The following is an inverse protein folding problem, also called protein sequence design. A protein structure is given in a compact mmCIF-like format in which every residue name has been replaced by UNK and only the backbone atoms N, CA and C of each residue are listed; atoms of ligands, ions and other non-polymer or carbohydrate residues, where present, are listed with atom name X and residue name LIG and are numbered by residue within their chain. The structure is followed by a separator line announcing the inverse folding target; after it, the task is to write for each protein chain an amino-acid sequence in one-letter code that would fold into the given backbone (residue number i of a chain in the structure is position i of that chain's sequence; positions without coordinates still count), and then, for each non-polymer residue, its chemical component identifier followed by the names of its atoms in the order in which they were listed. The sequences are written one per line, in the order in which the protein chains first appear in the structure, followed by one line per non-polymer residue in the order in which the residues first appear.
data_IF_855535654154
#
_entry.id   IF_855535654154
#
_cell.length_a   1.000
_cell.length_b   1.000
_cell.length_c   1.000
_cell.angle_alpha   90.00
_cell.angle_beta   90.00
_cell.angle_gamma   90.00
#
_symmetry.space_group_name_H-M   'P 1'
#
loop_
_entity.id
_entity.type
_entity.pdbx_description
1 polymer ?
#
# COMPACT_ATOMS: atom_id res chain seq x y z
N UNK A 1 -9.77 -0.72 19.35
CA UNK A 1 -9.59 0.53 18.57
C UNK A 1 -9.38 -0.34 16.99
N UNK A 2 -9.95 0.01 16.12
CA UNK A 2 -10.04 -0.03 14.73
C UNK A 2 -8.86 0.31 14.18
N UNK A 3 -8.60 -0.88 13.18
CA UNK A 3 -7.69 -0.69 12.20
C UNK A 3 -7.80 -0.48 10.84
N UNK A 4 -7.65 0.41 9.99
CA UNK A 4 -8.13 0.62 8.26
C UNK A 4 -6.42 -0.33 7.58
N UNK A 5 -6.97 -1.41 7.21
CA UNK A 5 -5.83 -1.51 5.89
C UNK A 5 -5.41 -1.90 4.61
N UNK A 6 -5.29 -0.93 3.75
CA UNK A 6 -5.39 -0.77 2.48
C UNK A 6 -4.03 -1.37 1.57
N UNK A 7 -4.29 -1.65 0.54
CA UNK A 7 -3.00 -2.17 -0.19
C UNK A 7 -2.94 -1.28 -1.50
N UNK A 8 -2.12 -1.19 -1.85
CA UNK A 8 -1.88 -0.61 -3.37
C UNK A 8 -0.96 -1.63 -4.54
N UNK A 9 -1.21 -1.50 -6.05
CA UNK A 9 -0.61 -2.21 -6.70
C UNK A 9 -0.81 -3.68 -6.44
N UNK A 10 -1.43 -4.41 -5.46
CA UNK A 10 -2.10 -5.56 -5.67
C UNK A 10 -3.22 -5.77 -6.31
N UNK A 11 -3.50 -7.17 -6.73
CA UNK A 11 -4.50 -7.55 -7.31
C UNK A 11 -5.53 -8.22 -6.71
N UNK A 12 -5.96 -8.08 -5.04
CA UNK A 12 -6.83 -8.42 -4.16
C UNK A 12 -6.75 -9.78 -3.67
N UNK A 13 -6.51 -10.63 -4.52
CA UNK A 13 -6.17 -12.21 -3.91
C UNK A 13 -4.93 -12.79 -3.25
N UNK A 14 -4.35 -11.68 -2.51
CA UNK A 14 -3.03 -11.93 -1.02
C UNK A 14 -3.69 -13.22 -0.30
N UNK A 15 -3.32 -14.14 0.12
CA UNK A 15 -3.58 -14.95 1.15
C UNK A 15 -3.64 -13.97 2.80
N UNK A 16 -2.30 -12.99 2.29
CA UNK A 16 -2.95 -12.39 4.02
C UNK A 16 -4.37 -11.62 3.83
N UNK A 17 -4.44 -11.18 3.11
CA UNK A 17 -5.91 -10.65 3.20
C UNK A 17 -7.34 -11.05 3.40
N UNK A 18 -7.05 -12.45 2.92
CA UNK A 18 -7.84 -13.78 3.80
C UNK A 18 -8.07 -13.98 5.56
N UNK A 19 -6.60 -14.03 5.64
CA UNK A 19 -6.22 -13.54 7.08
C UNK A 19 -6.69 -13.09 7.61
N UNK A 20 -6.07 -11.02 7.41
CA UNK A 20 -6.27 -10.14 7.71
C UNK A 20 -8.14 -9.96 8.17
N UNK A 21 -8.61 -10.36 7.47
CA UNK A 21 -10.69 -10.15 7.22
C UNK A 21 -10.94 -11.34 8.79
N UNK A 22 -10.42 -11.74 8.77
CA UNK A 22 -10.75 -12.55 10.16
C UNK A 22 -10.52 -11.81 11.66
N UNK A 23 -10.06 -10.70 11.70
CA UNK A 23 -9.80 -9.92 13.11
C UNK A 23 -11.03 -9.33 12.93
N UNK A 24 -11.72 -8.83 14.02
CA UNK A 24 -13.15 -8.33 13.71
C UNK A 24 -13.03 -6.73 13.82
N UNK A 25 -11.84 -6.14 14.37
CA UNK A 25 -11.21 -4.61 14.73
C UNK A 25 -10.35 -4.30 13.11
N UNK A 26 -10.65 -5.07 12.15
CA UNK A 26 -9.84 -4.76 10.87
C UNK A 26 -10.48 -4.44 9.86
N UNK A 27 -10.81 -3.24 9.39
CA UNK A 27 -11.71 -3.27 7.98
C UNK A 27 -10.08 -3.17 7.02
N UNK A 28 -10.52 -4.24 5.91
CA UNK A 28 -9.59 -3.88 4.88
C UNK A 28 -10.31 -3.61 3.88
N UNK A 29 -9.80 -2.65 3.14
CA UNK A 29 -10.29 -1.74 1.91
C UNK A 29 -9.90 -2.69 0.77
N UNK A 30 -10.79 -2.33 -0.38
CA UNK A 30 -10.59 -3.72 -1.44
C UNK A 30 -9.74 -3.29 -2.14
N UNK A 31 -8.74 -3.59 -2.65
CA UNK A 31 -7.58 -3.25 -3.34
C UNK A 31 -8.74 -3.36 -5.11
N UNK A 32 -7.91 -2.24 -5.52
CA UNK A 32 -8.47 -2.35 -7.17
C UNK A 32 -7.65 -2.88 -7.56
N UNK A 33 -7.78 -3.72 -8.69
CA UNK A 33 -6.55 -4.92 -9.53
C UNK A 33 -6.11 -3.77 -10.62
N UNK A 34 -4.71 -3.75 -10.29
CA UNK A 34 -4.13 -3.62 -11.38
C UNK A 34 -3.71 -5.08 -12.43
N UNK A 35 -3.23 -4.59 -13.91
CA UNK A 35 -2.97 -5.76 -14.81
C UNK A 35 -1.39 -5.98 -14.76
N UNK A 36 -1.09 -7.26 -13.98
CA UNK A 36 0.02 -7.12 -14.52
C UNK A 36 1.37 -6.67 -13.50
N UNK A 37 2.67 -6.32 -13.98
CA UNK A 37 3.19 -5.44 -12.98
C UNK A 37 3.77 -4.12 -13.85
N UNK A 38 3.69 -3.21 -13.43
CA UNK A 38 3.86 -2.05 -13.41
C UNK A 38 5.24 -1.67 -14.28
N UNK A 39 6.20 -2.22 -13.91
CA UNK A 39 7.50 -2.18 -15.34
C UNK A 39 7.13 -2.79 -16.65
N UNK A 40 6.40 -3.77 -16.86
CA UNK A 40 5.83 -4.13 -17.55
C UNK A 40 4.60 -3.61 -18.50
N UNK A 41 4.68 -2.53 -18.15
CA UNK A 41 3.08 -1.95 -18.71
C UNK A 41 3.51 -1.01 -19.81
N UNK A 42 2.56 -0.92 -21.01
CA UNK A 42 2.62 0.19 -21.85
C UNK A 42 2.49 1.64 -21.00
N UNK A 43 2.71 2.88 -21.96
CA UNK A 43 2.05 3.95 -21.23
C UNK A 43 0.80 4.50 -21.04
N UNK A 44 -0.04 3.78 -22.28
CA UNK A 44 -1.45 3.60 -21.84
C UNK A 44 -1.77 3.09 -20.07
N UNK A 45 -1.46 1.93 -20.49
CA UNK A 45 -1.73 0.94 -19.29
C UNK A 45 -1.12 1.72 -18.48
N UNK A 46 -0.31 2.11 -18.20
CA UNK A 46 0.59 2.92 -16.33
C UNK A 46 -0.15 4.33 -16.13
N UNK A 47 -0.91 5.11 -17.54
CA UNK A 47 -1.95 6.20 -17.06
C UNK A 47 -3.20 5.26 -16.44
N UNK A 48 -3.73 4.78 -17.34
CA UNK A 48 -4.76 4.45 -16.64
C UNK A 48 -5.35 3.53 -15.05
N UNK A 49 -3.79 2.98 -15.20
CA UNK A 49 -3.37 2.39 -13.79
C UNK A 49 -3.34 3.49 -12.52
N UNK A 50 -2.44 4.66 -12.67
CA UNK A 50 -2.07 5.70 -12.27
C UNK A 50 -3.85 6.22 -11.77
N UNK A 51 -4.60 6.84 -12.72
CA UNK A 51 -5.96 7.13 -12.66
C UNK A 51 -6.42 6.48 -11.65
N UNK A 52 -6.67 5.04 -11.64
CA UNK A 52 -7.30 3.96 -11.06
C UNK A 52 -6.88 4.07 -9.45
N UNK A 53 -5.42 4.17 -9.28
CA UNK A 53 -4.43 4.46 -7.95
C UNK A 53 -4.58 5.20 -7.06
N UNK A 54 -4.84 6.66 -7.97
CA UNK A 54 -5.31 7.48 -7.66
C UNK A 54 -6.66 8.01 -6.93
N UNK A 55 -7.53 7.52 -8.06
CA UNK A 55 -9.26 7.23 -7.28
C UNK A 55 -8.88 6.35 -5.95
N UNK A 56 -8.55 5.32 -5.92
CA UNK A 56 -8.60 5.03 -4.97
C UNK A 56 -7.74 5.19 -3.51
N UNK A 57 -6.93 6.18 -3.67
CA UNK A 57 -6.40 7.12 -2.30
C UNK A 57 -7.40 7.58 -1.92
N UNK A 58 -8.33 8.70 -2.86
CA UNK A 58 -9.28 9.54 -2.04
C UNK A 58 -10.14 8.40 -1.55
N UNK A 59 -10.74 7.45 -2.48
CA UNK A 59 -11.97 6.39 -1.54
C UNK A 59 -11.13 6.01 -0.10
N UNK A 60 -10.14 5.85 -0.09
CA UNK A 60 -9.83 5.72 0.88
C UNK A 60 -9.38 6.63 2.28
N UNK A 61 -9.37 7.67 1.58
CA UNK A 61 -8.95 9.30 2.58
C UNK A 61 -10.85 9.34 3.10
N UNK A 62 -11.82 8.75 2.25
CA UNK A 62 -13.15 8.37 2.78
C UNK A 62 -13.84 7.35 3.52
N UNK A 63 -12.87 6.83 3.43
CA UNK A 63 -13.13 5.53 4.20
C UNK A 63 -12.53 5.27 5.79
N UNK A 64 -11.00 6.20 5.70
CA UNK A 64 -10.45 6.97 7.02
C UNK A 64 -11.45 7.66 7.54
N UNK A 65 -11.87 8.85 6.81
CA UNK A 65 -12.90 9.93 7.58
C UNK A 65 -14.16 9.19 8.47
N UNK A 66 -14.51 8.22 7.60
CA UNK A 66 -15.76 7.56 8.31
C UNK A 66 -15.51 6.51 9.37
N UNK A 67 -14.57 6.19 9.45
CA UNK A 67 -14.40 4.91 9.93
C UNK A 67 -13.04 5.03 11.52
N UNK A 68 -12.64 6.46 11.30
CA UNK A 68 -11.94 7.29 12.14
C UNK A 68 -10.80 5.78 12.91
N UNK A 69 -9.77 5.54 12.40
CA UNK A 69 -9.59 4.39 12.34
C UNK A 69 -8.01 4.83 14.10
N UNK A 70 -8.00 3.89 14.35
CA UNK A 70 -6.94 4.37 15.47
C UNK A 70 -5.59 4.10 14.89
N UNK A 71 -5.49 3.36 13.60
CA UNK A 71 -4.08 3.17 13.22
C UNK A 71 -4.40 2.58 11.67
N UNK A 72 -3.86 3.28 10.59
CA UNK A 72 -3.72 3.04 9.04
C UNK A 72 -2.78 2.44 8.52
N UNK A 73 -3.11 1.83 8.00
CA UNK A 73 -1.75 0.41 7.31
C UNK A 73 -2.02 0.82 5.89
N UNK A 74 -1.24 1.39 4.86
CA UNK A 74 -1.15 1.38 3.43
C UNK A 74 0.12 1.49 2.97
N UNK A 75 -0.51 -0.33 2.64
CA UNK A 75 0.49 -1.22 1.84
C UNK A 75 1.28 -0.82 0.67
N UNK A 76 2.27 -1.29 0.25
CA UNK A 76 3.09 -0.73 -0.83
C UNK A 76 2.52 0.68 -1.23
N UNK A 77 2.30 1.68 -0.47
CA UNK A 77 1.79 2.94 -1.07
C UNK A 77 3.30 3.61 -1.43
N UNK A 78 4.67 3.16 -0.92
CA UNK A 78 5.64 3.89 -1.00
C UNK A 78 6.13 3.61 -2.78
N UNK A 79 5.62 2.26 -3.15
CA UNK A 79 5.66 1.71 -3.98
C UNK A 79 5.35 2.63 -5.33
N UNK A 80 4.25 2.88 -5.22
CA UNK A 80 2.67 3.45 -5.81
C UNK A 80 3.37 4.97 -6.19
N UNK A 81 4.07 5.49 -5.27
CA UNK A 81 4.71 7.18 -5.22
C UNK A 81 5.78 6.61 -6.05
N UNK A 82 6.48 5.98 -5.71
CA UNK A 82 8.11 5.64 -6.80
C UNK A 82 7.80 5.65 -8.43
N UNK A 83 6.43 4.80 -8.44
CA UNK A 83 6.40 3.98 -9.90
C UNK A 83 5.43 5.31 -10.61
N UNK A 84 4.93 6.52 -9.59
CA UNK A 84 4.26 7.54 -10.60
C UNK A 84 2.83 6.90 -10.47
N UNK A 85 2.46 6.04 -9.58
CA UNK A 85 1.04 5.13 -9.47
C UNK A 85 -0.10 6.39 -8.57
N UNK A 86 0.42 6.85 -7.57
CA UNK A 86 0.01 7.97 -6.48
C UNK A 86 0.62 9.51 -6.82
N UNK A 87 0.19 10.14 -6.94
CA UNK A 87 0.70 11.21 -6.63
C UNK A 87 0.90 11.67 -5.35
N UNK A 88 1.53 12.30 -4.95
CA UNK A 88 2.39 13.45 -3.81
C UNK A 88 1.08 13.80 -3.16
N UNK A 89 0.38 14.55 -4.03
CA UNK A 89 -0.54 15.34 -3.62
C UNK A 89 -1.88 14.62 -2.87
N UNK A 90 -2.41 13.14 -3.68
CA UNK A 90 -3.43 12.67 -3.30
C UNK A 90 -2.93 11.78 -2.25
N UNK A 91 -1.46 11.31 -2.03
CA UNK A 91 -0.95 10.47 -0.71
C UNK A 91 -0.72 11.32 0.66
N UNK A 92 -0.32 12.79 0.49
CA UNK A 92 -0.21 13.84 1.53
C UNK A 92 -2.05 13.68 1.65
N UNK A 93 -3.10 14.11 0.83
CA UNK A 93 -4.30 13.89 1.58
C UNK A 93 -4.93 12.79 2.36
N UNK A 94 -4.71 11.45 1.95
CA UNK A 94 -4.96 10.48 2.56
C UNK A 94 -4.24 10.65 3.89
N UNK A 95 -2.86 10.76 3.65
CA UNK A 95 -2.00 10.97 5.19
C UNK A 95 -2.70 11.52 5.59
N UNK A 96 -2.71 12.98 5.59
CA UNK A 96 -3.29 13.94 6.79
C UNK A 96 -4.93 13.80 7.49
N UNK A 97 -5.46 12.90 6.60
CA UNK A 97 -6.83 12.47 6.97
C UNK A 97 -7.00 11.43 7.69
N UNK A 98 -5.94 10.49 7.58
CA UNK A 98 -5.70 9.56 8.52
C UNK A 98 -5.37 9.80 9.77
N UNK A 99 -3.98 10.88 9.72
CA UNK A 99 -3.64 11.35 10.71
C UNK A 99 -4.27 11.88 12.20
N UNK A 100 -5.59 12.86 11.22
CA UNK A 100 -6.73 13.17 12.04
C UNK A 100 -7.44 12.56 13.34
N UNK A 101 -7.30 10.92 13.36
CA UNK A 101 -7.87 9.82 14.33
C UNK A 101 -6.61 9.30 14.59
N UNK A 102 -5.66 8.88 14.16
CA UNK A 102 -4.85 8.10 14.54
C UNK A 102 -3.51 7.94 14.01
N UNK A 103 -2.90 6.83 13.91
CA UNK A 103 -1.29 6.55 13.84
C UNK A 103 -1.52 6.13 11.92
N UNK A 104 -0.35 6.70 11.30
CA UNK A 104 -0.12 5.90 9.54
C UNK A 104 1.41 5.10 9.44
N UNK A 105 0.62 3.88 9.06
CA UNK A 105 2.10 2.95 8.77
C UNK A 105 1.87 3.45 7.25
N UNK A 106 3.14 3.32 6.52
CA UNK A 106 2.71 2.89 5.14
C UNK A 106 4.23 2.44 4.52
N UNK A 107 4.19 1.21 4.15
CA UNK A 107 5.01 0.05 3.59
C UNK A 107 5.60 0.35 2.21
N UNK A 108 6.73 -0.29 1.58
CA UNK A 108 7.37 -0.39 0.83
C UNK A 108 8.64 0.42 0.41
N UNK A 109 8.87 -0.39 -0.98
CA UNK A 109 10.36 -0.12 -1.47
C UNK A 109 10.35 1.17 -2.04
N UNK A 110 11.49 2.60 -1.84
CA UNK A 110 12.02 3.41 -2.50
C UNK A 110 10.90 4.42 -1.69
N UNK A 111 10.62 4.68 -0.69
CA UNK A 111 9.78 6.07 -0.27
C UNK A 111 10.40 7.07 -0.55
N UNK A 112 10.03 7.85 -0.98
CA UNK A 112 9.80 9.60 -1.57
C UNK A 112 10.71 10.19 -0.36
N UNK A 113 11.65 11.22 -0.68
CA UNK A 113 12.48 11.90 0.56
C UNK A 113 11.37 12.18 1.19
N UNK A 114 10.83 13.25 0.49
CA UNK A 114 9.56 13.79 1.53
C UNK A 114 8.83 13.29 2.38
N UNK A 115 8.61 11.71 2.20
CA UNK A 115 7.73 11.04 2.61
C UNK A 115 8.56 10.52 4.05
N UNK A 116 9.85 10.51 3.70
CA UNK A 116 10.59 9.48 4.95
C UNK A 116 11.01 11.00 6.22
N UNK A 117 11.15 12.08 5.40
CA UNK A 117 11.08 13.55 6.19
C UNK A 117 9.93 13.61 7.37
N UNK A 118 9.09 13.19 6.58
CA UNK A 118 7.69 13.64 7.32
C UNK A 118 7.51 12.70 8.22
N UNK A 119 8.27 11.63 8.09
CA UNK A 119 7.73 10.33 9.32
C UNK A 119 8.50 10.47 10.84
N UNK A 120 7.76 10.45 11.77
CA UNK A 120 8.35 10.33 13.10
C UNK A 120 9.22 8.98 13.13
N UNK A 121 9.32 7.70 12.44
CA UNK A 121 9.98 6.65 12.51
C UNK A 121 10.07 6.22 11.39
N UNK A 122 11.27 5.82 10.59
CA UNK A 122 11.89 5.59 9.38
C UNK A 122 12.31 3.96 9.64
N UNK A 123 11.80 2.68 9.11
CA UNK A 123 12.52 1.53 9.71
C UNK A 123 13.16 1.13 8.38
N UNK A 124 14.38 0.79 7.88
CA UNK A 124 14.44 -0.01 6.55
C UNK A 124 14.94 -1.17 6.79
N UNK A 125 14.35 -2.37 5.99
CA UNK A 125 14.29 -3.26 5.93
C UNK A 125 15.55 -4.34 5.18
N UNK A 126 16.63 -4.67 5.21
CA UNK A 126 17.73 -4.97 3.97
C UNK A 126 17.82 -6.68 3.31
N UNK A 127 17.23 -6.62 2.72
CA UNK A 127 17.44 -8.32 2.48
C UNK A 127 19.26 -8.73 2.64
N UNK A 128 19.45 -9.68 3.62
CA UNK A 128 21.02 -9.91 3.56
C UNK A 128 21.11 -11.20 2.83
N UNK A 129 19.85 -11.98 3.19
CA UNK A 129 20.09 -13.14 2.03
C UNK A 129 18.76 -13.52 1.69
N UNK A 130 18.65 -13.58 0.65
CA UNK A 130 16.45 -13.76 -0.54
C UNK A 130 17.02 -15.37 -1.08
N UNK A 131 15.54 -16.21 -0.85
CA UNK A 131 15.64 -17.95 -1.50
C UNK A 131 15.78 -17.28 -3.47
N UNK A 132 15.24 -16.14 -3.81
CA UNK A 132 15.08 -15.70 -4.86
C UNK A 132 16.09 -15.36 -5.24
N UNK A 133 16.98 -15.00 -4.74
CA UNK A 133 19.08 -14.43 -5.08
C UNK A 133 19.34 -15.65 -5.01
N UNK A 134 19.44 -16.45 -3.60
CA UNK A 134 20.12 -17.69 -4.02
C UNK A 134 20.23 -18.60 -4.67
N UNK A 135 18.51 -19.33 -4.85
CA UNK A 135 18.54 -20.50 -5.26
C UNK A 135 17.17 -20.23 -6.76
N UNK A 136 16.75 -18.98 -6.63
CA UNK A 136 15.61 -18.46 -7.96
C UNK A 136 14.51 -19.73 -7.51
N UNK A 137 14.36 -19.64 -6.06
CA UNK A 137 12.70 -20.04 -5.56
C UNK A 137 11.84 -18.97 -5.73
N UNK A 138 10.67 -19.66 -6.48
CA UNK A 138 9.42 -18.55 -6.92
C UNK A 138 8.61 -18.63 -5.43
N UNK A 139 7.95 -17.71 -5.29
CA UNK A 139 7.13 -17.18 -4.15
C UNK A 139 6.18 -18.63 -3.79
N UNK A 140 6.34 -18.41 -2.63
CA UNK A 140 5.43 -19.95 -1.71
C UNK A 140 4.27 -18.79 -1.35
N UNK A 141 3.12 -19.78 -1.38
CA UNK A 141 1.82 -19.80 -0.81
C UNK A 141 1.59 -19.76 0.69
N UNK A 142 1.41 -18.91 1.42
CA UNK A 142 1.74 -18.87 2.73
C UNK A 142 2.91 -17.94 3.26
N UNK A 143 3.62 -17.63 2.46
CA UNK A 143 4.97 -17.21 2.88
C UNK A 143 5.13 -15.85 2.52
N UNK A 144 5.19 -16.24 0.69
CA UNK A 144 5.32 -14.63 0.05
C UNK A 144 3.94 -14.07 -0.96
N UNK A 145 3.03 -14.75 -0.55
CA UNK A 145 1.75 -14.35 -0.97
C UNK A 145 0.77 -15.25 -0.38
#
# INVERSE_FOLDING_TARGET
RRVLIAQFLKDGRSGELAALKTFERATVYPAKPISGFVFAMTAAQKEEAAKQQNAQAADIQGEAEGLRPALTVLDELNVALACGMVTRENAERLIDAALAFGDVVSTGRNAPEWLRERADYVSEIVARKHPFQTEKLAAREGIEY
#
